data_IF_297441414828
#
_entry.id   IF_297441414828
#
_cell.length_a   1.000
_cell.length_b   1.000
_cell.length_c   1.000
_cell.angle_alpha   90.00
_cell.angle_beta   90.00
_cell.angle_gamma   90.00
#
_symmetry.space_group_name_H-M   'P 1'
#
loop_
_entity.id
_entity.type
_entity.pdbx_description
1 polymer ?
#
# COMPACT_ATOMS: atom_id res chain seq x y z
N UNK A 1 -6.54 7.24 -8.27
CA UNK A 1 -6.42 6.77 -7.28
C UNK A 1 -7.44 5.73 -7.43
N UNK A 2 -7.56 4.80 -6.91
CA UNK A 2 -8.12 3.39 -7.13
C UNK A 2 -8.70 2.92 -5.77
N UNK A 3 -9.63 2.29 -5.62
CA UNK A 3 -10.61 2.44 -4.50
C UNK A 3 -11.97 1.50 -4.61
N UNK A 4 -11.42 0.03 -4.13
CA UNK A 4 -12.62 -1.13 -3.96
C UNK A 4 -11.81 -2.31 -3.48
N UNK A 5 -13.07 -3.31 -3.62
CA UNK A 5 -12.32 -4.53 -2.83
C UNK A 5 -11.09 -5.25 -3.30
N UNK A 6 -11.00 -5.08 -4.69
CA UNK A 6 -9.63 -5.72 -5.24
C UNK A 6 -8.91 -4.18 -5.74
N UNK A 7 -8.05 -4.14 -5.80
CA UNK A 7 -7.29 -2.95 -6.38
C UNK A 7 -5.49 -2.94 -6.67
N UNK A 8 -5.21 -3.13 -8.40
CA UNK A 8 -3.93 -3.41 -8.73
C UNK A 8 -3.85 -2.01 -9.34
N UNK A 9 -2.73 -1.36 -9.07
CA UNK A 9 -2.04 -0.15 -9.67
C UNK A 9 -0.47 -0.02 -9.89
N UNK A 10 0.05 -0.05 -10.82
CA UNK A 10 0.87 0.57 -11.24
C UNK A 10 1.55 2.02 -11.76
N UNK A 11 2.63 2.59 -11.33
CA UNK A 11 2.85 3.61 -11.84
C UNK A 11 4.02 4.43 -10.70
N UNK A 12 4.70 5.62 -11.48
CA UNK A 12 5.20 6.43 -10.69
C UNK A 12 4.55 6.95 -9.22
N UNK A 13 3.74 7.28 -9.58
CA UNK A 13 2.80 8.18 -8.19
C UNK A 13 1.41 6.78 -8.21
N UNK A 14 1.38 6.20 -7.50
CA UNK A 14 0.09 5.74 -7.01
C UNK A 14 -0.61 5.84 -5.40
N UNK A 15 -2.25 6.17 -6.05
CA UNK A 15 -2.36 6.15 -4.06
C UNK A 15 -4.00 5.03 -4.39
N UNK A 16 -4.07 4.42 -3.17
CA UNK A 16 -4.71 2.62 -3.12
C UNK A 16 -5.73 3.18 -2.12
N UNK A 17 -6.63 3.12 -2.02
CA UNK A 17 -7.61 2.88 -0.54
C UNK A 17 -8.88 1.36 -0.84
N UNK A 18 -8.74 0.70 -0.01
CA UNK A 18 -9.57 -0.82 -0.65
C UNK A 18 -8.82 -2.05 0.76
N UNK A 19 -9.91 -2.88 0.31
CA UNK A 19 -9.49 -4.07 1.28
C UNK A 19 -8.43 -4.73 0.92
N UNK A 20 -8.34 -5.02 -0.03
CA UNK A 20 -6.94 -6.25 -0.61
C UNK A 20 -6.63 -5.10 -1.88
N UNK A 21 -5.26 -4.29 -1.98
CA UNK A 21 -4.29 -3.92 -2.56
C UNK A 21 -2.95 -4.36 -3.38
N UNK A 22 -3.04 -4.78 -4.27
CA UNK A 22 -1.28 -4.30 -4.93
C UNK A 22 -1.17 -3.20 -5.85
N UNK A 23 -0.10 -3.35 -4.71
CA UNK A 23 0.93 -1.33 -6.11
C UNK A 23 2.49 -1.69 -6.21
N UNK A 24 2.43 -1.69 -7.42
CA UNK A 24 4.17 -1.35 -7.93
C UNK A 24 4.36 -0.06 -8.50
N UNK A 25 5.00 0.55 -7.73
CA UNK A 25 5.59 1.93 -8.48
C UNK A 25 6.88 2.72 -7.50
N UNK A 26 6.80 3.49 -8.00
CA UNK A 26 8.16 4.61 -7.45
C UNK A 26 7.82 4.91 -6.36
N UNK A 27 7.02 5.75 -6.19
CA UNK A 27 6.03 6.44 -4.92
C UNK A 27 4.75 5.57 -4.57
N UNK A 28 4.15 5.34 -3.66
CA UNK A 28 2.47 4.54 -3.25
C UNK A 28 2.63 4.65 -1.95
N UNK A 29 0.72 5.44 -2.01
CA UNK A 29 0.44 5.27 -0.81
C UNK A 29 -0.68 4.68 -0.87
N UNK A 30 -1.12 3.42 0.28
CA UNK A 30 -1.97 2.62 0.54
C UNK A 30 -2.45 2.98 2.13
N UNK A 31 -4.08 2.52 1.77
CA UNK A 31 -4.62 2.68 2.52
C UNK A 31 -5.63 1.36 3.22
N UNK A 32 -5.73 0.42 3.78
CA UNK A 32 -6.60 -0.73 3.57
C UNK A 32 -6.09 -2.02 4.80
N UNK A 33 -6.77 -3.11 4.89
CA UNK A 33 -6.88 -4.14 5.45
C UNK A 33 -5.64 -4.91 5.12
N UNK A 34 -5.47 -5.25 3.97
CA UNK A 34 -4.45 -6.18 3.48
C UNK A 34 -3.68 -5.30 2.62
N UNK A 35 -2.46 -4.99 2.18
CA UNK A 35 -2.01 -4.65 1.08
C UNK A 35 -0.57 -4.99 0.71
N UNK A 36 0.05 -5.52 -0.03
CA UNK A 36 1.30 -5.32 -0.67
C UNK A 36 1.62 -4.39 -1.88
N UNK A 37 2.71 -3.83 -1.62
CA UNK A 37 3.31 -2.65 -1.92
C UNK A 37 5.05 -2.84 -2.22
N UNK A 38 5.47 -2.21 -3.62
CA UNK A 38 6.32 -2.42 -4.00
C UNK A 38 7.02 -1.27 -5.11
N UNK A 39 8.47 -0.69 -4.56
CA UNK A 39 8.86 0.70 -4.55
C UNK A 39 10.25 1.12 -4.47
N UNK A 40 10.04 2.06 -4.20
CA UNK A 40 11.31 3.00 -3.94
C UNK A 40 10.69 3.64 -2.56
N UNK A 41 9.53 4.24 -2.50
CA UNK A 41 8.80 4.99 -1.38
C UNK A 41 7.59 4.43 -0.92
N UNK A 42 7.47 4.10 0.02
CA UNK A 42 5.89 3.63 0.16
C UNK A 42 5.33 3.86 1.68
N UNK A 43 4.04 4.88 1.84
CA UNK A 43 3.35 4.88 2.92
C UNK A 43 1.99 4.06 2.84
N UNK A 44 1.99 3.27 4.06
CA UNK A 44 1.33 1.94 3.83
C UNK A 44 0.24 2.22 5.00
N UNK A 45 -1.01 2.39 5.50
CA UNK A 45 -1.93 2.46 6.58
C UNK A 45 -2.77 1.38 6.56
N UNK A 46 -2.55 0.41 7.72
CA UNK A 46 -3.73 -0.85 7.29
C UNK A 46 -3.20 -2.15 8.36
N UNK A 47 -3.94 -2.77 8.70
CA UNK A 47 -3.86 -3.63 9.42
C UNK A 47 -2.51 -4.97 8.81
N UNK A 48 -2.77 -5.69 7.85
CA UNK A 48 -1.84 -6.62 7.40
C UNK A 48 -0.85 -6.10 5.78
N UNK A 49 0.20 -5.82 6.19
CA UNK A 49 0.89 -4.81 4.95
C UNK A 49 2.18 -5.62 4.50
N UNK A 50 2.26 -6.46 3.50
CA UNK A 50 3.69 -6.98 2.93
C UNK A 50 4.41 -5.46 1.97
N UNK A 51 5.23 -4.77 2.51
CA UNK A 51 6.26 -3.94 2.16
C UNK A 51 7.47 -4.15 1.75
N UNK A 52 7.72 -4.05 0.31
CA UNK A 52 8.63 -4.24 -0.51
C UNK A 52 9.34 -2.98 -1.17
N UNK A 53 10.26 -1.82 -0.03
CA UNK A 53 10.29 -0.47 -0.53
C UNK A 53 12.05 -0.11 -0.01
N UNK A 54 12.69 0.58 -0.57
CA UNK A 54 14.04 1.01 0.04
C UNK A 54 13.52 1.87 0.81
N UNK A 55 12.19 2.42 1.05
CA UNK A 55 11.81 3.27 2.30
C UNK A 55 10.00 3.32 2.49
N UNK A 56 9.96 2.57 3.56
CA UNK A 56 8.46 1.84 3.73
C UNK A 56 8.46 3.20 5.14
N UNK A 57 7.16 3.38 5.07
CA UNK A 57 6.06 3.70 6.69
C UNK A 57 5.05 3.25 6.69
N UNK A 58 5.02 2.19 7.61
CA UNK A 58 3.92 1.09 8.20
C UNK A 58 3.20 1.71 8.96
N UNK A 59 1.90 2.25 9.13
CA UNK A 59 1.18 2.72 10.16
C UNK A 59 -0.53 1.74 10.14
N UNK A 60 0.17 1.20 11.17
CA UNK A 60 -1.44 0.20 11.63
C UNK A 60 -1.93 0.23 13.26
N UNK A 61 -3.41 -0.34 13.01
CA UNK A 61 -3.48 -0.77 14.74
C UNK A 61 -3.09 -1.67 14.92
N UNK A 62 -2.23 -1.11 15.95
CA UNK A 62 -1.00 -2.11 16.81
C UNK A 62 -2.17 -3.33 17.87
N UNK A 63 -2.69 -4.48 17.12
CA UNK A 63 -3.29 -5.52 17.93
C UNK A 63 -2.10 -6.38 17.79
N UNK A 64 -1.18 -6.61 18.77
CA UNK A 64 -0.32 -7.19 19.22
C UNK A 64 0.70 -6.27 20.19
#
# INVERSE_FOLDING_TARGET
MASGQRSVVSGQWSAVSGQRSVVSGQWSVVSGQWSVVSGQRSAVSGQRSVVSSQRSVVSGPTGQ
#
